data_IF_163999263867
#
_entry.id   IF_163999263867
#
_cell.length_a   1.000
_cell.length_b   1.000
_cell.length_c   1.000
_cell.angle_alpha   90.00
_cell.angle_beta   90.00
_cell.angle_gamma   90.00
#
_symmetry.space_group_name_H-M   'P 1'
#
loop_
_entity.id
_entity.type
_entity.pdbx_description
1 polymer ?
#
# COMPACT_ATOMS: atom_id res chain seq x y z
N UNK A 1 -7.09 10.34 0.61
CA UNK A 1 -6.25 9.71 0.25
C UNK A 1 -6.00 8.51 1.42
N UNK A 2 -6.78 7.42 0.88
CA UNK A 2 -6.62 6.21 1.32
C UNK A 2 -7.49 6.12 2.71
N UNK A 3 -7.04 6.40 3.91
CA UNK A 3 -7.34 5.93 5.51
C UNK A 3 -8.61 7.38 5.88
N UNK A 4 -8.55 8.08 4.86
CA UNK A 4 -9.89 9.20 5.01
C UNK A 4 -10.88 8.46 4.00
N UNK A 5 -10.45 7.62 3.23
CA UNK A 5 -11.80 7.35 2.31
C UNK A 5 -12.24 5.74 2.60
N UNK A 6 -11.08 4.91 3.17
CA UNK A 6 -11.73 3.83 3.58
C UNK A 6 -10.91 3.78 5.48
N UNK A 7 -12.15 4.19 6.19
CA UNK A 7 -11.48 4.37 7.40
C UNK A 7 -11.46 3.34 8.25
N UNK A 8 -11.30 1.43 7.43
CA UNK A 8 -11.60 -0.08 7.75
C UNK A 8 -10.06 0.15 7.95
N UNK A 9 -9.21 1.04 6.59
CA UNK A 9 -7.94 0.68 6.79
C UNK A 9 -6.99 1.66 7.71
N UNK A 10 -6.39 0.66 8.39
CA UNK A 10 -5.29 1.11 9.54
C UNK A 10 -4.09 0.99 9.60
N UNK A 11 -3.48 0.21 8.09
CA UNK A 11 -2.23 -0.47 8.09
C UNK A 11 -1.47 0.33 6.50
N UNK A 12 -1.11 1.08 6.54
CA UNK A 12 -0.50 1.58 4.95
C UNK A 12 0.60 1.52 5.05
N UNK A 13 1.38 0.63 4.64
CA UNK A 13 3.09 0.43 3.78
C UNK A 13 3.37 1.28 2.75
N UNK A 14 4.12 2.01 3.12
CA UNK A 14 5.34 2.61 1.95
C UNK A 14 6.43 1.79 1.46
N UNK A 15 6.41 0.80 0.25
CA UNK A 15 7.18 -0.30 -0.44
C UNK A 15 7.81 0.30 -1.28
N UNK A 16 9.21 0.24 -1.75
CA UNK A 16 9.65 0.35 -2.85
C UNK A 16 10.02 -0.53 -4.27
N UNK A 17 9.21 -0.59 -4.83
CA UNK A 17 8.63 -1.27 -6.09
C UNK A 17 9.80 -1.78 -6.60
N UNK A 18 9.55 -3.37 -6.34
CA UNK A 18 10.48 -4.89 -6.55
C UNK A 18 10.42 -5.43 -4.65
N UNK A 19 10.45 -4.65 -3.75
CA UNK A 19 10.48 -5.12 -2.50
C UNK A 19 9.49 -6.57 -2.34
N UNK A 20 10.33 -7.49 -1.84
CA UNK A 20 8.92 -8.72 -1.20
C UNK A 20 8.10 -8.05 -0.55
N UNK A 21 6.72 -8.44 -0.16
CA UNK A 21 5.96 -8.34 0.28
C UNK A 21 4.95 -9.52 0.57
N UNK A 22 4.53 -10.09 1.63
CA UNK A 22 3.91 -11.05 2.10
C UNK A 22 2.78 -11.00 1.16
N UNK A 23 1.99 -12.68 1.05
CA UNK A 23 1.20 -12.55 -0.14
C UNK A 23 -0.18 -13.23 0.82
N UNK A 24 -0.35 -12.88 1.81
CA UNK A 24 -1.23 -12.95 2.66
C UNK A 24 -2.45 -11.85 2.25
N UNK A 25 -4.07 -11.71 2.46
CA UNK A 25 -4.54 -11.11 1.96
C UNK A 25 -5.49 -9.78 3.60
N UNK A 26 -5.21 -9.19 3.67
CA UNK A 26 -5.68 -8.09 5.15
C UNK A 26 -6.42 -7.07 4.61
N UNK A 27 -8.07 -7.18 4.75
CA UNK A 27 -8.72 -6.09 4.81
C UNK A 27 -8.51 -4.65 5.14
N UNK A 28 -7.39 -4.76 6.15
CA UNK A 28 -7.08 -3.30 6.81
C UNK A 28 -5.57 -2.64 6.57
N UNK A 29 -5.13 -3.03 5.45
CA UNK A 29 -3.71 -3.38 4.63
C UNK A 29 -3.70 -2.92 3.67
N UNK A 30 -2.99 -1.38 3.01
CA UNK A 30 -2.48 -1.19 1.75
C UNK A 30 -1.42 -1.00 1.76
N UNK A 31 -0.76 -1.58 0.64
CA UNK A 31 0.49 -1.11 0.03
C UNK A 31 0.66 -0.15 -0.95
N UNK A 32 1.61 0.77 -0.61
CA UNK A 32 1.58 2.16 -1.39
C UNK A 32 3.12 1.63 -2.34
N UNK A 33 3.00 1.62 -3.43
CA UNK A 33 3.96 0.78 -4.21
C UNK A 33 4.71 2.08 -5.00
N UNK A 34 6.56 2.51 -4.07
CA UNK A 34 6.86 3.61 -4.74
C UNK A 34 7.92 3.35 -5.58
N UNK A 35 8.76 4.81 -6.53
CA UNK A 35 10.10 4.14 -7.03
C UNK A 35 11.09 5.59 -5.75
N UNK A 36 12.24 4.98 -6.52
CA UNK A 36 13.24 5.18 -5.71
C UNK A 36 12.96 7.35 -5.61
N UNK A 37 12.25 7.72 -6.24
CA UNK A 37 12.02 8.97 -6.44
C UNK A 37 10.67 9.84 -5.38
N UNK A 38 9.99 8.47 -4.62
CA UNK A 38 9.19 9.02 -3.70
C UNK A 38 7.64 8.87 -4.39
N UNK A 39 7.32 8.06 -5.52
CA UNK A 39 6.13 8.58 -6.90
C UNK A 39 5.34 7.29 -6.63
N UNK A 40 4.31 7.55 -6.54
CA UNK A 40 3.32 6.18 -6.29
C UNK A 40 3.40 5.29 -7.48
N UNK A 41 4.23 4.09 -8.17
CA UNK A 41 3.73 3.60 -9.23
C UNK A 41 3.21 2.59 -9.37
N UNK A 42 2.28 2.21 -8.53
CA UNK A 42 1.20 1.04 -9.16
C UNK A 42 -0.03 2.00 -8.56
N UNK A 43 -1.33 1.42 -8.60
CA UNK A 43 -2.42 1.86 -8.14
C UNK A 43 -2.56 1.32 -6.73
N UNK A 44 -3.20 1.87 -5.36
CA UNK A 44 -3.14 1.21 -4.51
C UNK A 44 -4.58 0.40 -4.45
N UNK A 45 -4.08 -0.99 -3.44
CA UNK A 45 -5.58 -1.67 -3.17
C UNK A 45 -5.00 -2.41 -2.17
N UNK A 46 -5.80 -2.70 -1.76
CA UNK A 46 -6.45 -3.47 -0.18
C UNK A 46 -5.50 -5.20 -0.28
N UNK A 47 -4.41 -5.16 0.39
CA UNK A 47 -3.82 -6.10 0.41
C UNK A 47 -3.11 -7.20 1.76
#
# INVERSE_FOLDING_TARGET
>A
MIEKENPSINDVQIILNGSPVPADFRCNRVHLIDNILGNVVQIPWVA
#
